data_IF_298936395094
#
_entry.id   IF_298936395094
#
_cell.length_a   1.000
_cell.length_b   1.000
_cell.length_c   1.000
_cell.angle_alpha   90.00
_cell.angle_beta   90.00
_cell.angle_gamma   90.00
#
_symmetry.space_group_name_H-M   'P 1'
#
loop_
_entity.id
_entity.type
_entity.pdbx_description
1 polymer ?
#
# COMPACT_ATOMS: atom_id res chain seq x y z
N UNK A 1 -9.52 39.13 14.04
CA UNK A 1 -10.65 38.22 14.59
C UNK A 1 -10.08 37.50 16.06
N UNK A 2 -10.60 37.53 16.89
CA UNK A 2 -9.72 37.26 18.72
C UNK A 2 -10.31 35.85 18.53
N UNK A 3 -8.81 34.91 18.74
CA UNK A 3 -8.67 33.43 19.35
C UNK A 3 -9.51 33.70 20.67
N UNK A 4 -9.90 32.57 20.72
CA UNK A 4 -10.70 32.30 22.51
C UNK A 4 -9.95 31.48 22.83
N UNK A 5 -9.51 31.47 24.25
CA UNK A 5 -7.94 30.58 24.88
C UNK A 5 -8.28 29.11 24.89
N UNK A 6 -7.34 28.73 24.99
CA UNK A 6 -6.72 27.10 25.01
C UNK A 6 -7.21 26.85 26.14
N UNK A 7 -8.52 25.71 26.02
CA UNK A 7 -9.19 24.84 26.99
C UNK A 7 -7.49 23.88 27.46
N UNK A 8 -6.90 23.55 28.63
CA UNK A 8 -5.87 22.66 29.30
C UNK A 8 -6.25 21.68 28.81
N UNK A 9 -6.09 20.85 28.42
CA UNK A 9 -5.98 19.51 28.09
C UNK A 9 -5.41 18.80 29.34
N UNK A 10 -6.20 18.01 30.23
CA UNK A 10 -5.64 17.94 31.49
C UNK A 10 -4.54 16.36 31.41
N UNK A 11 -3.65 15.99 32.02
CA UNK A 11 -3.05 14.70 31.63
C UNK A 11 -3.43 13.27 32.18
N UNK A 12 -3.83 12.84 31.34
CA UNK A 12 -4.37 11.83 31.30
C UNK A 12 -3.12 10.53 31.97
N UNK A 13 -3.57 9.78 33.57
CA UNK A 13 -2.69 8.99 34.09
C UNK A 13 -2.36 7.97 32.83
N UNK A 14 -0.88 7.53 33.52
CA UNK A 14 -1.16 6.14 32.94
C UNK A 14 -1.59 4.99 33.18
N UNK A 15 -1.86 3.98 32.84
CA UNK A 15 -2.56 3.06 32.50
C UNK A 15 -1.65 1.79 32.87
N UNK A 16 -1.23 1.39 34.32
CA UNK A 16 -0.65 0.12 34.69
C UNK A 16 -0.51 -1.14 33.68
N UNK A 17 0.61 -1.68 33.87
CA UNK A 17 0.84 -2.88 33.11
C UNK A 17 0.06 -4.22 33.27
N UNK A 18 -0.74 -5.16 32.26
CA UNK A 18 -1.03 -6.17 32.75
C UNK A 18 -2.60 -6.57 31.65
N UNK A 19 -2.18 -7.53 30.77
CA UNK A 19 -3.59 -7.52 29.59
C UNK A 19 -3.48 -6.61 27.96
N UNK A 20 -3.32 -7.34 27.36
CA UNK A 20 -3.51 -6.23 26.31
C UNK A 20 -5.09 -6.83 26.19
N UNK A 21 -5.61 -5.37 26.31
CA UNK A 21 -7.23 -5.45 26.16
C UNK A 21 -7.40 -6.04 24.56
N UNK A 22 -8.43 -6.97 24.08
CA UNK A 22 -8.88 -6.82 23.02
C UNK A 22 -9.73 -5.47 22.45
N UNK A 23 -9.57 -4.74 21.32
CA UNK A 23 -9.69 -3.87 20.67
C UNK A 23 -11.48 -3.95 20.52
N UNK A 24 -12.41 -2.94 21.28
CA UNK A 24 -13.64 -3.38 21.54
C UNK A 24 -14.21 -2.64 20.04
N UNK A 25 -15.04 -4.48 19.63
CA UNK A 25 -15.89 -4.29 18.37
C UNK A 25 -16.63 -3.11 18.84
N UNK A 26 -17.22 -2.15 17.86
CA UNK A 26 -18.37 -0.94 18.11
C UNK A 26 -19.63 -1.97 18.15
N UNK A 27 -20.53 -1.76 19.58
CA UNK A 27 -21.11 -2.36 19.82
C UNK A 27 -22.37 -2.79 18.57
N UNK A 28 -22.92 -3.68 18.16
CA UNK A 28 -23.16 -4.19 17.72
C UNK A 28 -23.35 -5.04 15.98
N UNK A 29 -21.52 -5.29 15.64
CA UNK A 29 -21.59 -5.96 14.39
C UNK A 29 -20.66 -7.39 14.60
N UNK A 30 -21.41 -8.50 15.14
CA UNK A 30 -20.66 -9.67 14.92
C UNK A 30 -20.71 -10.06 13.50
N UNK A 31 -19.33 -10.69 12.99
CA UNK A 31 -19.23 -11.36 12.03
C UNK A 31 -20.19 -11.93 11.54
N UNK A 32 -20.98 -11.93 10.23
CA UNK A 32 -21.19 -13.31 9.65
C UNK A 32 -20.44 -14.13 9.36
N UNK A 33 -20.74 -15.58 9.51
CA UNK A 33 -19.88 -16.42 9.86
C UNK A 33 -19.00 -17.01 8.11
N UNK A 34 -19.93 -16.32 6.99
CA UNK A 34 -19.38 -16.80 5.71
C UNK A 34 -18.92 -15.72 5.39
N UNK A 35 -18.71 -14.17 5.95
CA UNK A 35 -18.06 -13.13 4.83
C UNK A 35 -16.75 -12.79 5.97
N UNK A 36 -16.04 -12.80 5.00
CA UNK A 36 -15.08 -11.67 4.89
C UNK A 36 -14.58 -10.57 4.85
N UNK A 37 -14.05 -9.56 5.88
CA UNK A 37 -14.63 -8.35 6.60
C UNK A 37 -13.07 -7.85 7.37
N UNK A 38 -12.70 -6.92 6.13
CA UNK A 38 -11.16 -6.16 6.61
C UNK A 38 -12.50 -4.92 7.53
N UNK A 39 -11.63 -4.26 8.60
CA UNK A 39 -11.77 -3.36 9.35
C UNK A 39 -10.85 -2.64 9.81
N UNK A 40 -10.06 -1.45 9.89
CA UNK A 40 -9.57 -0.95 10.47
C UNK A 40 -9.74 -0.43 11.81
N UNK A 41 -8.99 -0.69 13.06
CA UNK A 41 -8.97 -0.63 14.26
C UNK A 41 -7.85 0.19 14.96
N UNK A 42 -8.29 0.96 16.04
CA UNK A 42 -6.38 1.02 17.13
C UNK A 42 -6.46 -0.45 17.91
N UNK A 43 -5.87 -0.99 17.53
CA UNK A 43 -4.89 -1.60 18.31
C UNK A 43 -3.64 -1.73 19.06
N UNK A 44 -4.03 -1.59 20.22
CA UNK A 44 -2.53 -1.51 21.51
C UNK A 44 -2.24 -0.34 20.75
N UNK A 45 -3.27 0.97 20.58
CA UNK A 45 -2.21 2.54 20.42
C UNK A 45 -1.28 2.75 19.12
N UNK A 46 -1.68 1.59 17.85
CA UNK A 46 -1.64 1.75 16.50
C UNK A 46 -2.75 1.48 15.74
N UNK A 47 -2.86 2.15 14.66
CA UNK A 47 -3.79 1.51 13.76
C UNK A 47 -3.27 0.62 13.05
N UNK A 48 -4.21 -0.40 13.00
CA UNK A 48 -4.25 -1.67 12.10
C UNK A 48 -5.27 -1.90 11.16
N UNK A 49 -5.46 -3.15 10.21
CA UNK A 49 -6.18 -3.48 9.83
C UNK A 49 -6.91 -4.92 9.94
N UNK A 50 -7.67 -4.71 11.23
CA UNK A 50 -8.40 -6.33 11.64
C UNK A 50 -8.77 -7.24 10.19
N UNK A 51 -8.76 -8.43 9.52
CA UNK A 51 -9.09 -9.11 8.51
C UNK A 51 -10.25 -10.71 9.84
N UNK A 52 -11.32 -10.59 9.71
CA UNK A 52 -12.33 -11.55 10.09
C UNK A 52 -13.40 -12.24 9.13
N UNK A 53 -13.26 -13.50 9.44
CA UNK A 53 -14.16 -14.37 8.49
C UNK A 53 -13.60 -15.64 7.73
N UNK A 54 -14.07 -16.14 7.77
CA UNK A 54 -14.02 -17.75 7.04
C UNK A 54 -12.89 -18.13 7.61
N UNK A 55 -12.36 -18.05 8.98
CA UNK A 55 -11.75 -19.19 10.32
C UNK A 55 -10.68 -18.47 10.06
N UNK A 56 -10.56 -17.07 9.65
CA UNK A 56 -9.46 -16.27 10.06
C UNK A 56 -10.07 -15.00 10.97
N UNK A 57 -8.63 -14.70 11.83
CA UNK A 57 -9.09 -14.05 12.74
C UNK A 57 -7.49 -13.31 12.70
N UNK A 58 -7.16 -11.80 11.91
CA UNK A 58 -5.47 -12.06 11.72
C UNK A 58 -5.54 -10.12 11.16
N UNK A 59 -4.29 -9.81 12.16
CA UNK A 59 -3.83 -8.48 11.85
C UNK A 59 -3.07 -8.58 10.61
N UNK A 60 -3.00 -7.20 9.61
CA UNK A 60 -2.39 -6.90 8.26
C UNK A 60 -1.02 -6.94 8.71
N UNK A 61 -0.53 -6.37 10.33
CA UNK A 61 0.50 -6.13 10.27
C UNK A 61 1.71 -7.49 10.68
N UNK A 62 0.73 -8.51 11.07
CA UNK A 62 1.13 -9.52 11.65
C UNK A 62 1.48 -10.37 9.93
N UNK A 63 0.57 -10.68 8.87
CA UNK A 63 0.77 -11.07 7.97
C UNK A 63 1.15 -10.68 6.52
N UNK A 64 1.37 -9.25 6.36
CA UNK A 64 1.77 -8.82 5.72
C UNK A 64 3.54 -9.00 4.68
N UNK A 65 4.11 -9.70 5.36
CA UNK A 65 5.34 -9.78 4.77
C UNK A 65 5.40 -11.33 5.22
N UNK A 66 4.29 -11.79 5.34
CA UNK A 66 4.98 -13.35 5.21
C UNK A 66 3.63 -14.53 4.37
N UNK A 67 2.57 -14.88 4.56
CA UNK A 67 1.49 -15.33 3.50
C UNK A 67 0.63 -14.27 2.22
N UNK A 68 0.91 -13.20 2.87
CA UNK A 68 0.50 -12.51 1.63
C UNK A 68 2.25 -12.24 0.32
N UNK A 69 3.01 -12.89 0.39
CA UNK A 69 3.85 -12.52 -0.27
C UNK A 69 4.22 -13.70 -0.84
N UNK A 70 3.42 -14.70 -0.69
CA UNK A 70 3.96 -16.37 -1.46
C UNK A 70 3.25 -16.11 -2.90
N UNK A 71 4.40 -16.82 -3.71
CA UNK A 71 4.11 -16.95 -4.91
C UNK A 71 3.31 -16.99 -5.74
N UNK A 72 2.26 -17.89 -4.61
CA UNK A 72 0.75 -18.28 -5.20
C UNK A 72 -0.18 -17.02 -5.22
N UNK A 73 0.29 -15.99 -4.25
CA UNK A 73 -0.63 -15.01 -4.21
C UNK A 73 -0.01 -13.91 -4.69
N UNK A 74 1.13 -13.63 -5.02
CA UNK A 74 1.99 -13.17 -5.80
C UNK A 74 1.57 -13.00 -7.33
N UNK A 75 1.32 -14.41 -7.86
CA UNK A 75 1.18 -14.33 -9.07
C UNK A 75 -0.36 -13.74 -9.79
N UNK A 76 -1.53 -13.50 -8.77
CA UNK A 76 -2.39 -13.50 -8.86
C UNK A 76 -2.93 -11.79 -8.31
N UNK A 77 -2.05 -11.11 -7.64
CA UNK A 77 -2.26 -9.31 -7.02
C UNK A 77 -2.66 -8.61 -8.11
N UNK A 78 -2.26 -8.73 -9.19
CA UNK A 78 -2.30 -7.97 -10.74
C UNK A 78 -3.60 -7.82 -11.14
N UNK A 79 -4.48 -9.04 -10.99
CA UNK A 79 -5.78 -10.10 -11.34
C UNK A 79 -6.83 -9.19 -10.38
N UNK A 80 -6.45 -9.37 -8.97
CA UNK A 80 -7.25 -9.08 -8.20
C UNK A 80 -7.17 -7.20 -7.75
N UNK A 81 -5.79 -6.74 -8.22
CA UNK A 81 -6.11 -5.64 -7.95
C UNK A 81 -7.39 -4.74 -8.95
N UNK A 82 -7.36 -5.86 -10.27
CA UNK A 82 -7.65 -4.72 -11.33
C UNK A 82 -9.22 -4.95 -11.19
N UNK A 83 -9.97 -5.49 -10.44
CA UNK A 83 -11.31 -6.06 -9.90
C UNK A 83 -11.79 -5.37 -8.66
N UNK A 84 -11.06 -5.07 -7.82
CA UNK A 84 -10.89 -4.67 -6.60
C UNK A 84 -10.08 -2.94 -6.02
N UNK A 85 -9.91 -2.55 -7.06
CA UNK A 85 -9.30 -1.09 -6.96
C UNK A 85 -10.20 -0.05 -6.38
N UNK A 86 -11.46 0.15 -6.70
CA UNK A 86 -12.71 0.76 -5.76
C UNK A 86 -12.87 0.47 -4.53
N UNK A 87 -12.77 -0.66 -4.10
CA UNK A 87 -13.27 -0.91 -2.84
C UNK A 87 -11.70 -0.76 -1.92
N UNK A 88 -10.69 -0.78 -2.52
CA UNK A 88 -9.34 -0.49 -1.78
C UNK A 88 -9.65 1.24 -1.86
N UNK A 89 -10.02 1.63 -2.37
CA UNK A 89 -10.12 3.82 -2.69
C UNK A 89 -10.96 3.70 -1.31
N UNK A 90 -12.39 3.02 -1.15
CA UNK A 90 -13.10 3.19 -0.57
C UNK A 90 -12.66 2.76 1.07
N UNK A 91 -12.77 1.60 1.04
CA UNK A 91 -11.83 1.06 2.02
C UNK A 91 -10.96 2.45 2.92
N UNK A 92 -9.88 2.64 2.02
CA UNK A 92 -9.06 3.27 2.32
C UNK A 92 -9.65 4.80 3.10
N UNK A 93 -10.31 5.32 1.96
CA UNK A 93 -11.28 6.77 2.37
C UNK A 93 -12.00 6.79 3.78
N UNK A 94 -12.32 5.34 3.88
CA UNK A 94 -13.65 5.13 5.78
C UNK A 94 -12.57 5.10 6.64
N UNK A 95 -10.72 4.58 6.25
CA UNK A 95 -10.36 4.14 7.77
C UNK A 95 -9.41 5.33 8.06
N UNK A 96 -9.29 6.46 6.95
CA UNK A 96 -9.27 8.16 7.46
C UNK A 96 -10.12 8.58 7.54
N UNK A 97 -11.36 8.28 7.48
CA UNK A 97 -12.65 9.03 8.18
C UNK A 97 -12.63 8.28 9.72
N UNK A 98 -12.23 7.05 9.87
CA UNK A 98 -12.47 6.87 11.22
C UNK A 98 -11.34 7.12 12.32
N UNK A 99 -9.87 7.62 11.76
CA UNK A 99 -8.69 7.73 12.54
C UNK A 99 -9.10 9.67 12.47
N UNK A 100 -9.43 10.24 11.58
CA UNK A 100 -9.83 12.03 11.92
C UNK A 100 -11.44 11.90 13.15
N UNK A 101 -11.94 11.06 13.39
CA UNK A 101 -13.04 11.34 13.92
C UNK A 101 -12.03 10.81 15.70
N UNK A 102 -11.39 9.77 15.61
CA UNK A 102 -10.82 9.63 16.89
C UNK A 102 -9.52 10.77 17.23
N UNK A 103 -10.11 11.66 16.52
CA UNK A 103 -8.56 13.54 16.45
C UNK A 103 -7.37 12.92 16.03
N UNK A 104 -7.59 12.31 15.39
CA UNK A 104 -6.24 12.21 14.26
C UNK A 104 -5.96 13.26 12.87
N UNK A 105 -4.56 14.11 12.65
CA UNK A 105 -4.32 14.45 11.21
C UNK A 105 -4.02 13.08 10.29
N UNK A 106 -4.92 12.88 9.29
CA UNK A 106 -4.49 11.92 8.28
C UNK A 106 -3.80 12.52 7.36
N UNK A 107 -2.69 11.66 7.10
CA UNK A 107 -1.94 12.27 5.64
C UNK A 107 -2.03 10.97 4.69
N UNK A 108 -2.45 10.88 3.11
CA UNK A 108 -2.39 9.63 2.89
C UNK A 108 -2.07 10.11 1.53
N UNK A 109 -0.70 9.17 1.39
CA UNK A 109 -0.01 9.06 -0.06
C UNK A 109 -0.13 8.20 -0.98
N UNK A 110 0.36 8.12 -1.92
CA UNK A 110 -0.06 6.86 -3.23
C UNK A 110 0.16 7.59 -4.53
N UNK A 111 -0.55 6.92 -5.17
CA UNK A 111 0.21 7.03 -6.83
C UNK A 111 -1.36 7.98 -6.82
N UNK A 112 -1.01 8.63 -8.20
CA UNK A 112 -2.21 10.01 -7.86
C UNK A 112 -3.03 9.66 -8.79
N UNK A 113 -2.93 8.45 -9.74
CA UNK A 113 -4.21 7.48 -10.23
C UNK A 113 -4.89 6.73 -9.25
N UNK A 114 -4.55 6.34 -7.99
CA UNK A 114 -5.53 6.20 -7.02
C UNK A 114 -6.04 7.36 -5.89
N UNK A 115 -4.89 7.93 -5.85
CA UNK A 115 -5.15 8.94 -4.80
C UNK A 115 -6.57 9.77 -5.42
N UNK A 116 -6.61 10.41 -6.71
CA UNK A 116 -7.41 10.98 -7.48
C UNK A 116 -9.04 10.78 -7.17
N UNK A 117 -9.13 9.31 -6.93
CA UNK A 117 -10.88 8.85 -6.35
C UNK A 117 -11.04 9.37 -4.99
N UNK A 118 -9.69 9.36 -3.62
CA UNK A 118 -10.29 10.11 -2.48
C UNK A 118 -10.66 11.25 -2.54
N UNK A 119 -12.28 11.40 -1.79
CA UNK A 119 -12.86 13.09 -2.30
C UNK A 119 -12.28 14.11 -0.60
N UNK A 120 -11.49 14.87 -1.02
CA UNK A 120 -10.87 15.40 -0.21
C UNK A 120 -10.77 16.64 -0.94
N UNK A 121 -10.82 18.17 -0.16
CA UNK A 121 -10.37 18.57 -0.53
C UNK A 121 -9.07 19.31 -0.30
N UNK A 122 -8.13 18.99 0.41
CA UNK A 122 -7.16 18.86 0.86
C UNK A 122 -5.83 18.00 -0.29
N UNK A 123 -5.11 18.54 -1.16
CA UNK A 123 -4.24 17.35 -1.77
C UNK A 123 -2.93 18.13 -2.43
N UNK A 124 -1.81 17.64 -2.35
CA UNK A 124 -0.62 18.26 -2.32
C UNK A 124 -0.22 16.85 -3.31
N UNK A 125 0.38 17.34 -4.17
CA UNK A 125 1.10 16.26 -5.78
C UNK A 125 2.66 16.84 -5.33
N UNK A 126 3.86 15.40 -5.71
CA UNK A 126 4.83 15.50 -5.57
C UNK A 126 5.40 15.13 -6.73
N UNK A 127 5.29 16.54 -7.34
CA UNK A 127 5.88 16.43 -8.88
C UNK A 127 7.80 16.09 -9.12
N UNK A 128 8.24 15.47 -9.97
CA UNK A 128 9.59 15.47 -10.42
C UNK A 128 9.67 16.70 -11.04
N UNK A 129 11.10 17.57 -10.96
CA UNK A 129 11.14 18.60 -11.45
C UNK A 129 11.47 18.14 -13.49
N UNK A 130 11.94 16.82 -13.37
CA UNK A 130 11.99 16.24 -14.77
C UNK A 130 11.10 15.08 -14.80
N UNK A 131 9.91 15.19 -15.20
CA UNK A 131 9.18 13.65 -15.22
C UNK A 131 10.50 12.74 -16.49
N UNK A 132 10.49 12.86 -17.42
CA UNK A 132 11.43 12.36 -18.44
C UNK A 132 12.25 11.36 -17.71
N UNK A 133 12.73 11.49 -16.51
CA UNK A 133 13.56 10.55 -15.86
C UNK A 133 13.03 9.30 -15.15
N UNK A 134 12.11 9.18 -15.30
CA UNK A 134 11.33 7.92 -14.55
C UNK A 134 10.74 7.32 -16.38
N UNK A 135 10.90 7.85 -17.09
CA UNK A 135 10.54 7.19 -18.91
C UNK A 135 12.10 6.72 -19.48
N UNK A 136 13.04 7.16 -19.00
CA UNK A 136 14.51 6.79 -18.93
C UNK A 136 14.73 5.78 -18.23
N UNK A 137 14.68 5.45 -16.74
CA UNK A 137 14.58 4.33 -16.12
C UNK A 137 14.05 3.46 -16.61
N UNK A 138 12.59 3.36 -16.53
CA UNK A 138 11.84 2.51 -17.11
C UNK A 138 12.05 1.64 -18.48
N UNK A 139 12.47 2.69 -19.80
CA UNK A 139 13.37 2.13 -20.68
C UNK A 139 14.34 0.90 -20.22
N UNK A 140 15.58 2.17 -19.46
CA UNK A 140 16.79 1.13 -19.03
C UNK A 140 16.00 0.31 -18.36
N UNK A 141 15.52 -0.31 -17.60
CA UNK A 141 14.94 -1.24 -16.97
C UNK A 141 14.32 -2.23 -17.83
N UNK A 142 13.67 -2.24 -18.94
CA UNK A 142 12.81 -3.14 -20.20
C UNK A 142 14.12 -3.62 -20.77
N UNK A 143 15.28 -3.18 -21.20
CA UNK A 143 16.46 -3.30 -22.15
C UNK A 143 17.17 -4.27 -21.08
N UNK A 144 17.83 -3.91 -20.08
CA UNK A 144 18.00 -4.61 -18.96
C UNK A 144 17.55 -5.87 -19.10
N UNK A 145 15.78 -5.87 -18.39
CA UNK A 145 15.34 -7.53 -18.37
C UNK A 145 15.56 -8.31 -19.76
N UNK A 146 14.97 -7.65 -20.93
CA UNK A 146 15.16 -8.01 -22.36
C UNK A 146 16.59 -8.98 -22.64
N UNK A 147 17.75 -8.37 -22.29
CA UNK A 147 18.92 -8.41 -22.88
C UNK A 147 19.56 -9.33 -21.50
N UNK A 148 18.79 -9.71 -20.14
CA UNK A 148 19.11 -11.08 -19.46
C UNK A 148 18.03 -12.08 -19.53
N UNK A 149 17.52 -12.20 -20.05
CA UNK A 149 16.51 -12.65 -21.16
C UNK A 149 16.96 -13.51 -22.35
N UNK A 150 17.70 -13.13 -23.15
CA UNK A 150 18.83 -13.68 -24.16
C UNK A 150 19.95 -13.90 -23.91
N UNK A 151 20.17 -13.81 -22.85
CA UNK A 151 21.67 -14.17 -22.20
C UNK A 151 21.25 -15.36 -21.37
N UNK A 152 20.50 -15.71 -20.60
CA UNK A 152 19.98 -16.79 -19.68
C UNK A 152 20.78 -18.11 -19.69
N UNK A 153 21.57 -18.40 -20.85
CA UNK A 153 21.70 -19.76 -21.04
C UNK A 153 23.32 -19.92 -21.18
N UNK A 154 23.68 -18.40 -20.70
CA UNK A 154 25.32 -18.11 -20.06
C UNK A 154 25.84 -17.67 -19.05
N UNK A 155 26.28 -18.47 -18.68
CA UNK A 155 27.07 -18.89 -17.39
C UNK A 155 27.94 -17.69 -16.65
N UNK A 156 28.38 -16.71 -17.85
CA UNK A 156 29.41 -15.48 -17.44
C UNK A 156 29.36 -15.48 -18.48
N UNK A 157 28.17 -14.35 -19.06
CA UNK A 157 28.46 -13.18 -20.16
C UNK A 157 29.75 -12.18 -20.31
N UNK A 158 30.26 -12.25 -20.71
CA UNK A 158 31.49 -11.29 -21.43
C UNK A 158 31.26 -9.77 -21.77
N UNK A 159 31.63 -8.84 -21.14
CA UNK A 159 31.37 -7.06 -21.21
C UNK A 159 31.04 -6.93 -23.09
N UNK A 160 31.17 -7.54 -23.99
CA UNK A 160 31.19 -7.46 -25.12
C UNK A 160 30.00 -8.32 -25.87
N UNK A 161 29.43 -9.12 -25.17
CA UNK A 161 28.02 -9.84 -25.41
C UNK A 161 26.97 -9.28 -24.81
N UNK A 162 27.20 -8.65 -23.48
CA UNK A 162 26.14 -8.03 -22.90
C UNK A 162 25.96 -6.48 -24.14
N UNK A 163 26.69 -5.83 -24.10
CA UNK A 163 26.96 -4.60 -25.03
C UNK A 163 26.06 -5.05 -26.54
N UNK A 164 26.37 -6.33 -27.01
CA UNK A 164 25.59 -6.85 -28.32
C UNK A 164 24.17 -7.11 -28.09
N UNK A 165 23.98 -7.87 -26.69
CA UNK A 165 22.47 -7.93 -26.39
C UNK A 165 21.89 -6.63 -26.32
N UNK A 166 22.35 -5.72 -25.14
CA UNK A 166 21.44 -4.49 -24.94
C UNK A 166 21.74 -3.36 -26.26
N UNK A 167 22.10 -3.80 -27.38
CA UNK A 167 22.47 -2.63 -28.28
C UNK A 167 21.44 -3.34 -29.32
N UNK A 168 20.96 -4.88 -29.71
CA UNK A 168 20.00 -5.42 -30.05
C UNK A 168 18.74 -5.57 -29.75
N UNK A 169 18.61 -4.91 -28.28
CA UNK A 169 17.22 -4.68 -27.54
C UNK A 169 16.95 -3.15 -27.85
N UNK A 170 17.75 -2.45 -28.11
CA UNK A 170 17.50 -0.79 -28.22
C UNK A 170 17.23 -0.98 -29.76
N UNK A 171 17.60 -2.09 -30.36
CA UNK A 171 17.04 -1.46 -32.19
C UNK A 171 16.01 -1.75 -31.99
N UNK A 172 15.41 -2.83 -31.37
CA UNK A 172 13.95 -3.65 -31.65
C UNK A 172 13.13 -2.98 -30.75
N UNK A 173 13.35 -1.92 -29.76
CA UNK A 173 12.73 -0.66 -29.00
C UNK A 173 12.77 0.52 -29.89
N UNK A 174 13.12 0.92 -31.36
CA UNK A 174 13.57 1.95 -31.79
C UNK A 174 12.46 1.97 -33.04
N UNK A 175 12.64 0.60 -33.20
CA UNK A 175 11.32 -0.19 -34.74
C UNK A 175 9.96 -0.70 -34.13
N UNK A 176 9.93 -0.03 -32.67
CA UNK A 176 8.50 -0.66 -32.23
C UNK A 176 7.38 0.37 -31.89
#
# INVERSE_FOLDING_TARGET
IRCPPRRALEPRQPLSSNLAPACPLAPGRQPRPHSLRAHACLCAGKFDIRISGKGHELLVSEVANTTLKEPRVGKNIPTVAKLTQGEVIKFAGGAAETMRADGMNVLMEGRAQTLDYVRTPHRFELTLAQPLIIGQRRAAQRMMAAALVALKDQPEPTPELVKAALKGELTKMAEA
#
